data_IF_563188614924
#
_entry.id   IF_563188614924
#
_cell.length_a   1.000
_cell.length_b   1.000
_cell.length_c   1.000
_cell.angle_alpha   90.00
_cell.angle_beta   90.00
_cell.angle_gamma   90.00
#
_symmetry.space_group_name_H-M   'P 1'
#
loop_
_entity.id
_entity.type
_entity.pdbx_description
1 polymer ?
#
# COMPACT_ATOMS: atom_id res chain seq x y z
N UNK A 1 34.03 -2.04 8.36
CA UNK A 1 34.23 -3.09 7.07
C UNK A 1 32.42 -2.30 6.32
N UNK A 2 32.45 -2.50 5.39
CA UNK A 2 30.95 -2.45 4.25
C UNK A 2 30.13 -3.07 4.18
N UNK A 3 28.92 -3.67 4.05
CA UNK A 3 28.29 -4.34 3.81
C UNK A 3 27.53 -4.39 2.77
N UNK A 4 26.80 -5.00 1.65
CA UNK A 4 25.89 -4.87 0.75
C UNK A 4 24.98 -6.29 0.44
N UNK A 5 23.42 -5.71 0.89
CA UNK A 5 23.08 -6.83 0.16
C UNK A 5 22.15 -6.71 -1.01
N UNK A 6 21.12 -7.55 -1.68
CA UNK A 6 20.37 -7.04 -3.11
C UNK A 6 19.32 -7.88 -3.23
N UNK A 7 18.23 -7.13 -3.48
CA UNK A 7 16.88 -7.96 -3.98
C UNK A 7 16.19 -7.80 -5.18
N UNK A 8 15.58 -8.18 -5.79
CA UNK A 8 14.87 -8.06 -6.92
C UNK A 8 13.53 -8.28 -7.34
N UNK A 9 12.68 -7.29 -7.95
CA UNK A 9 11.06 -8.38 -7.69
C UNK A 9 11.21 -8.03 -9.19
N UNK A 10 10.76 -9.49 -10.11
CA UNK A 10 9.80 -9.49 -11.23
C UNK A 10 8.49 -8.90 -11.53
N UNK A 11 7.75 -8.97 -12.46
CA UNK A 11 6.72 -8.43 -12.66
C UNK A 11 5.48 -9.10 -11.94
N UNK A 12 5.46 -10.30 -12.17
CA UNK A 12 4.58 -11.32 -11.44
C UNK A 12 4.83 -11.69 -10.01
N UNK A 13 6.12 -10.99 -9.21
CA UNK A 13 6.29 -10.73 -7.89
C UNK A 13 5.70 -9.15 -7.38
N UNK A 14 5.21 -8.39 -8.40
CA UNK A 14 4.29 -7.49 -7.44
C UNK A 14 2.99 -7.29 -7.30
N UNK A 15 2.32 -7.88 -6.40
CA UNK A 15 0.69 -7.98 -6.07
C UNK A 15 0.01 -6.71 -6.24
N UNK A 16 -0.87 -6.72 -7.38
CA UNK A 16 -1.51 -5.39 -7.23
C UNK A 16 -2.86 -5.96 -5.90
N UNK A 17 -3.12 -4.74 -5.23
CA UNK A 17 -4.53 -5.40 -4.15
C UNK A 17 -4.12 -5.75 -3.08
N UNK A 18 -2.07 -5.71 -2.60
CA UNK A 18 -2.21 -6.63 -1.35
C UNK A 18 -1.44 -5.78 -0.42
N UNK A 19 -1.63 -5.94 1.07
CA UNK A 19 -0.92 -5.26 1.94
C UNK A 19 0.08 -6.66 2.93
N UNK A 20 0.98 -6.42 3.35
CA UNK A 20 1.72 -6.90 4.66
C UNK A 20 0.76 -7.50 5.61
N UNK A 21 1.13 -8.29 6.08
CA UNK A 21 0.39 -8.64 7.20
C UNK A 21 1.08 -7.99 8.79
N UNK A 22 0.55 -7.68 9.54
CA UNK A 22 0.66 -6.76 10.50
C UNK A 22 1.65 -7.72 10.96
N UNK A 23 3.29 -7.44 11.58
CA UNK A 23 4.79 -8.36 12.52
C UNK A 23 4.74 -7.49 13.45
N UNK A 24 4.38 -6.58 14.78
CA UNK A 24 4.84 -6.53 15.33
C UNK A 24 3.26 -6.49 16.71
N UNK A 25 3.75 -7.42 17.20
CA UNK A 25 2.79 -7.28 18.65
C UNK A 25 3.79 -6.58 20.36
N UNK A 26 2.96 -5.96 21.07
CA UNK A 26 3.51 -5.62 22.13
C UNK A 26 3.21 -6.73 23.23
N UNK A 27 4.44 -7.28 23.86
CA UNK A 27 4.21 -8.68 24.53
C UNK A 27 5.15 -8.35 26.02
N UNK A 28 4.41 -7.89 26.78
CA UNK A 28 5.16 -8.08 28.15
C UNK A 28 5.67 -6.47 28.42
N UNK A 29 5.69 -5.43 27.65
CA UNK A 29 6.44 -4.20 27.13
C UNK A 29 7.27 -4.23 26.35
N UNK A 30 7.67 -5.16 25.50
CA UNK A 30 8.61 -5.41 24.28
C UNK A 30 8.13 -5.55 23.44
N UNK A 31 8.43 -4.64 22.02
CA UNK A 31 8.26 -4.76 20.96
C UNK A 31 8.18 -6.60 20.23
N UNK A 32 7.46 -7.35 20.23
CA UNK A 32 7.93 -8.86 19.54
C UNK A 32 7.79 -8.65 18.36
N UNK A 33 8.53 -9.71 16.95
CA UNK A 33 8.37 -9.82 16.06
C UNK A 33 8.08 -11.17 15.44
N UNK A 34 6.65 -11.07 14.68
CA UNK A 34 6.53 -12.80 13.97
C UNK A 34 7.36 -12.52 12.75
N UNK A 35 8.89 -13.36 12.96
CA UNK A 35 9.19 -13.82 11.50
C UNK A 35 8.63 -14.71 10.53
N UNK A 36 7.73 -15.73 11.04
CA UNK A 36 6.85 -16.65 10.16
C UNK A 36 6.10 -15.72 9.27
N UNK A 37 5.29 -14.74 9.89
CA UNK A 37 4.44 -13.94 8.99
C UNK A 37 5.16 -12.91 8.02
N UNK A 38 6.85 -12.61 7.69
CA UNK A 38 7.31 -11.65 7.15
C UNK A 38 7.08 -11.22 6.42
N UNK A 39 6.61 -12.05 5.04
CA UNK A 39 6.82 -12.38 3.75
C UNK A 39 5.27 -12.56 3.33
N UNK A 40 4.42 -12.53 4.57
CA UNK A 40 2.88 -12.90 3.95
C UNK A 40 2.60 -11.33 3.54
N UNK A 41 1.36 -11.78 2.73
CA UNK A 41 0.34 -10.73 2.04
C UNK A 41 -1.00 -11.07 2.22
N UNK A 42 -1.50 -10.00 2.33
CA UNK A 42 -3.68 -10.12 2.27
C UNK A 42 -3.83 -9.31 1.08
N UNK A 43 -4.75 -9.96 0.60
CA UNK A 43 -5.83 -9.21 -0.60
C UNK A 43 -6.48 -7.79 0.34
N UNK A 44 -6.76 -7.10 -0.46
CA UNK A 44 -7.77 -6.33 -0.06
C UNK A 44 -8.04 -5.19 -0.80
N UNK A 45 -9.64 -4.45 -1.17
CA UNK A 45 -10.41 -4.05 -1.91
C UNK A 45 -9.35 -2.88 -2.43
N UNK A 46 -8.53 -2.65 -4.03
CA UNK A 46 -8.24 -1.83 -4.93
C UNK A 46 -8.10 -1.61 -5.86
N UNK A 47 -9.10 -0.19 -6.27
CA UNK A 47 -9.52 -0.27 -7.74
C UNK A 47 -8.33 -0.61 -8.99
N UNK A 48 -8.97 -1.54 -10.06
CA UNK A 48 -7.96 -1.56 -10.85
C UNK A 48 -7.78 -0.53 -11.96
N UNK A 49 -7.21 0.53 -11.20
CA UNK A 49 -6.73 1.87 -12.59
C UNK A 49 -5.63 2.03 -11.96
N UNK A 50 -4.71 2.50 -13.33
CA UNK A 50 -3.26 3.49 -12.61
C UNK A 50 -3.49 4.37 -11.82
N UNK A 51 -2.44 4.82 -11.30
CA UNK A 51 -2.70 6.07 -10.64
C UNK A 51 -2.76 7.22 -11.29
N UNK A 52 -2.66 7.60 -12.14
CA UNK A 52 -2.80 8.75 -13.10
C UNK A 52 -4.08 8.72 -13.74
N UNK A 53 -5.24 7.44 -13.08
CA UNK A 53 -6.65 7.64 -13.92
C UNK A 53 -6.81 7.73 -12.89
N UNK A 54 -6.63 7.28 -11.54
CA UNK A 54 -7.20 7.94 -9.92
C UNK A 54 -7.67 9.26 -9.64
N UNK A 55 -5.81 9.82 -10.08
CA UNK A 55 -5.42 11.10 -9.77
C UNK A 55 -6.79 12.25 -10.79
N UNK A 56 -6.74 11.86 -11.97
CA UNK A 56 -7.55 12.52 -13.06
C UNK A 56 -9.14 12.30 -12.25
N UNK A 57 -9.45 11.11 -11.87
CA UNK A 57 -11.23 11.32 -11.29
C UNK A 57 -11.08 11.90 -9.91
N UNK A 58 -9.93 12.02 -9.41
CA UNK A 58 -10.39 12.81 -8.21
C UNK A 58 -10.22 14.38 -8.28
N UNK A 59 -9.53 14.75 -9.02
CA UNK A 59 -9.52 16.10 -9.76
C UNK A 59 -10.64 16.58 -10.56
N UNK A 60 -11.64 15.73 -11.53
CA UNK A 60 -12.87 15.98 -12.11
C UNK A 60 -14.06 15.87 -11.02
N UNK A 61 -13.70 14.92 -9.79
CA UNK A 61 -14.69 15.20 -8.68
C UNK A 61 -14.46 16.66 -7.42
N UNK A 62 -13.17 16.67 -7.70
CA UNK A 62 -12.74 18.13 -7.01
C UNK A 62 -13.67 19.35 -7.60
N UNK A 63 -13.85 19.25 -9.16
CA UNK A 63 -13.71 20.68 -10.15
C UNK A 63 -15.59 20.80 -9.76
N UNK A 64 -16.21 19.28 -9.82
CA UNK A 64 -17.07 19.51 -9.83
C UNK A 64 -17.90 20.33 -8.49
N UNK A 65 -17.17 20.08 -7.57
CA UNK A 65 -17.78 20.13 -6.42
C UNK A 65 -17.41 22.22 -6.00
N UNK A 66 -16.45 22.53 -6.69
CA UNK A 66 -15.88 24.15 -6.61
C UNK A 66 -17.57 24.89 -7.69
N UNK A 67 -17.63 24.24 -8.66
CA UNK A 67 -19.04 24.44 -9.52
C UNK A 67 -20.45 24.68 -8.81
N UNK A 68 -20.55 23.67 -8.03
CA UNK A 68 -21.33 23.44 -7.49
C UNK A 68 -22.37 24.23 -6.39
N UNK A 69 -21.38 25.56 -6.32
CA UNK A 69 -21.93 26.19 -4.86
C UNK A 69 -22.57 27.43 -5.70
N UNK A 70 -23.92 27.55 -5.66
CA UNK A 70 -24.45 28.76 -6.02
C UNK A 70 -24.41 29.90 -5.49
N UNK A 71 -23.87 31.31 -6.29
CA UNK A 71 -23.14 32.67 -5.46
C UNK A 71 -24.35 33.32 -4.47
#
# INVERSE_FOLDING_TARGET
MTCQARSSYLADEVLWGHRFAPLLSLEEGFYAVDYGGFHQTLPVPTPPASARQLAAAAARRQAHLYWSIPS
#
